data_IF_762371974211
#
_entry.id   IF_762371974211
#
_cell.length_a   1.000
_cell.length_b   1.000
_cell.length_c   1.000
_cell.angle_alpha   90.00
_cell.angle_beta   90.00
_cell.angle_gamma   90.00
#
_symmetry.space_group_name_H-M   'P 1'
#
loop_
_entity.id
_entity.type
_entity.pdbx_description
1 polymer ?
#
# COMPACT_ATOMS: atom_id res chain seq x y z
N UNK A 1 -24.41 -19.00 25.70
CA UNK A 1 -25.07 -19.08 24.76
C UNK A 1 -23.72 -18.81 23.60
N UNK A 2 -23.08 -19.90 23.47
CA UNK A 2 -21.90 -19.11 22.49
C UNK A 2 -22.47 -19.04 20.88
N UNK A 3 -21.88 -17.87 20.77
CA UNK A 3 -22.54 -17.22 19.56
C UNK A 3 -21.48 -18.45 18.24
N UNK A 4 -22.53 -18.67 17.36
CA UNK A 4 -22.43 -19.46 16.29
C UNK A 4 -20.67 -19.15 15.13
N UNK A 5 -19.84 -20.09 15.57
CA UNK A 5 -19.17 -19.73 14.64
C UNK A 5 -19.07 -20.25 13.02
N UNK A 6 -18.79 -19.02 12.26
CA UNK A 6 -19.02 -19.49 11.16
C UNK A 6 -17.40 -19.94 10.92
N UNK A 7 -17.49 -21.28 9.76
CA UNK A 7 -16.40 -21.88 9.56
C UNK A 7 -16.41 -22.36 7.93
N UNK A 8 -14.91 -21.41 7.28
CA UNK A 8 -15.46 -21.59 5.75
C UNK A 8 -13.66 -22.66 5.44
N UNK A 9 -14.11 -23.50 4.67
CA UNK A 9 -13.32 -24.52 3.70
C UNK A 9 -12.79 -23.93 2.59
N UNK A 10 -11.75 -23.91 2.11
CA UNK A 10 -10.56 -23.36 1.33
C UNK A 10 -11.58 -23.29 0.34
N UNK A 11 -12.41 -24.37 -0.52
CA UNK A 11 -13.57 -24.50 -1.98
C UNK A 11 -14.55 -23.41 -1.27
N UNK A 12 -15.11 -22.89 0.24
CA UNK A 12 -16.15 -22.02 -0.18
C UNK A 12 -15.22 -20.51 -0.28
N UNK A 13 -14.05 -20.23 0.19
CA UNK A 13 -12.94 -19.34 -0.20
C UNK A 13 -12.84 -19.17 -1.87
N UNK A 14 -12.53 -20.29 -2.05
CA UNK A 14 -12.30 -20.06 -3.89
C UNK A 14 -13.48 -19.99 -4.34
N UNK A 15 -14.53 -20.68 -4.24
CA UNK A 15 -15.63 -19.95 -4.90
C UNK A 15 -16.44 -18.67 -4.71
N UNK A 16 -15.92 -18.14 -3.89
CA UNK A 16 -16.53 -16.50 -3.81
C UNK A 16 -16.34 -15.73 -5.00
N UNK A 17 -17.37 -14.85 -5.27
CA UNK A 17 -17.14 -13.86 -6.57
C UNK A 17 -15.48 -13.10 -5.98
N UNK A 18 -15.11 -12.69 -7.04
CA UNK A 18 -13.59 -12.48 -6.77
C UNK A 18 -13.52 -10.89 -5.80
N UNK A 19 -14.57 -10.19 -5.80
CA UNK A 19 -14.22 -8.95 -5.24
C UNK A 19 -14.58 -9.08 -4.14
N UNK A 20 -15.38 -9.74 -3.68
CA UNK A 20 -16.09 -10.40 -2.74
C UNK A 20 -15.44 -11.26 -1.23
N UNK A 21 -14.93 -12.31 -2.33
CA UNK A 21 -13.04 -12.83 -1.77
C UNK A 21 -12.07 -11.91 -1.33
N UNK A 22 -11.47 -10.89 -2.11
CA UNK A 22 -10.71 -10.08 -1.75
C UNK A 22 -10.89 -9.27 -0.77
N UNK A 23 -11.97 -8.34 -0.13
CA UNK A 23 -12.92 -8.09 0.85
C UNK A 23 -12.70 -8.74 1.95
N UNK A 24 -13.19 -10.32 1.98
CA UNK A 24 -13.28 -11.36 2.80
C UNK A 24 -11.50 -11.57 3.18
N UNK A 25 -10.81 -11.81 2.72
CA UNK A 25 -8.96 -12.14 2.63
C UNK A 25 -8.58 -11.05 3.36
N UNK A 26 -8.65 -9.94 3.13
CA UNK A 26 -8.30 -8.37 3.00
C UNK A 26 -8.81 -8.21 4.92
N UNK A 27 -9.47 -8.78 5.65
CA UNK A 27 -10.32 -8.32 6.40
C UNK A 27 -9.97 -9.17 7.19
N UNK A 28 -9.59 -10.45 7.11
CA UNK A 28 -9.30 -11.51 8.34
C UNK A 28 -8.38 -11.20 9.05
N UNK A 29 -7.37 -10.02 8.73
CA UNK A 29 -5.73 -9.89 9.31
C UNK A 29 -6.17 -8.39 10.38
N UNK A 30 -7.31 -8.07 10.56
CA UNK A 30 -8.19 -7.04 11.38
C UNK A 30 -8.13 -6.10 10.73
N UNK A 31 -7.71 -4.59 11.75
CA UNK A 31 -7.68 -3.31 11.24
C UNK A 31 -6.12 -3.17 10.75
N UNK A 32 -5.65 -2.64 10.06
CA UNK A 32 -4.07 -2.39 9.27
C UNK A 32 -3.85 -0.97 9.28
N UNK A 33 -2.57 -0.12 9.71
CA UNK A 33 -2.28 1.08 9.48
C UNK A 33 -2.18 1.83 8.02
N UNK A 34 -2.49 2.42 7.43
CA UNK A 34 -2.50 2.78 5.74
C UNK A 34 -1.52 3.43 5.90
N UNK A 35 -0.50 3.58 4.94
CA UNK A 35 0.57 4.45 4.41
C UNK A 35 0.87 5.01 3.41
N UNK A 36 1.29 6.19 2.79
CA UNK A 36 1.69 6.31 1.27
C UNK A 36 2.93 6.29 1.26
N UNK A 37 3.68 5.47 0.20
CA UNK A 37 4.91 5.04 -0.24
C UNK A 37 5.21 6.12 -1.24
N UNK A 38 5.76 6.87 -0.79
CA UNK A 38 6.92 8.05 -2.08
C UNK A 38 7.85 7.13 -2.50
N UNK A 39 8.17 6.95 -3.57
CA UNK A 39 8.75 6.77 -4.29
C UNK A 39 9.21 7.84 -5.82
N UNK A 40 10.66 7.62 -6.48
CA UNK A 40 11.74 8.30 -7.49
C UNK A 40 11.95 7.12 -8.24
N UNK A 41 12.43 7.69 -9.66
CA UNK A 41 13.70 7.36 -10.52
C UNK A 41 14.64 8.10 -10.80
N UNK A 42 14.58 9.08 -9.55
CA UNK A 42 15.32 10.01 -10.18
C UNK A 42 15.00 11.70 -10.82
N UNK A 43 13.87 10.99 -11.79
CA UNK A 43 13.02 12.37 -12.58
C UNK A 43 11.67 12.65 -12.08
N UNK A 44 10.85 11.68 -11.96
CA UNK A 44 9.53 11.71 -11.41
C UNK A 44 9.54 10.92 -10.08
N UNK A 45 8.21 11.68 -9.65
CA UNK A 45 8.06 10.87 -8.01
C UNK A 45 6.74 10.17 -8.14
N UNK A 46 6.71 9.19 -7.59
CA UNK A 46 5.70 8.02 -7.62
C UNK A 46 5.28 8.30 -6.18
N UNK A 47 3.61 7.86 -6.01
CA UNK A 47 3.23 7.67 -4.25
C UNK A 47 2.08 6.88 -4.58
N UNK A 48 2.01 5.76 -3.98
CA UNK A 48 0.89 4.48 -3.69
C UNK A 48 0.68 4.33 -2.45
N UNK A 49 -0.98 4.26 -2.34
CA UNK A 49 -1.56 3.82 -0.68
C UNK A 49 -0.86 2.06 -0.13
N UNK A 50 -0.27 1.66 0.89
CA UNK A 50 -0.20 0.33 1.42
C UNK A 50 -0.79 0.57 2.67
N UNK A 51 -0.74 -0.92 2.65
CA UNK A 51 -1.16 -1.28 3.97
C UNK A 51 -1.11 -2.71 4.33
N UNK A 52 0.83 -3.05 4.19
CA UNK A 52 1.34 -4.37 4.40
C UNK A 52 2.40 -3.77 5.29
N UNK A 53 2.85 -2.33 5.64
CA UNK A 53 3.93 -2.19 6.77
C UNK A 53 3.61 -2.96 7.98
N UNK A 54 4.80 -3.51 8.61
CA UNK A 54 5.27 -4.07 9.79
C UNK A 54 6.36 -4.00 11.00
N UNK A 55 5.87 -4.28 12.18
CA UNK A 55 7.50 -4.11 12.57
C UNK A 55 8.48 -5.04 12.31
N UNK A 56 9.14 -5.28 12.50
CA UNK A 56 10.48 -6.29 11.97
C UNK A 56 11.24 -6.14 13.64
N UNK A 57 11.78 -5.44 13.95
CA UNK A 57 12.38 -5.51 14.78
C UNK A 57 12.99 -4.19 15.42
N UNK A 58 13.51 -3.92 16.93
CA UNK A 58 13.80 -2.86 17.35
C UNK A 58 15.28 -2.53 17.19
N UNK A 59 15.84 -3.36 17.51
CA UNK A 59 17.54 -3.26 17.68
C UNK A 59 18.16 -4.43 16.87
N UNK A 60 18.77 -4.50 15.53
CA UNK A 60 18.47 -3.25 14.73
C UNK A 60 17.34 -2.71 14.45
N UNK A 61 16.90 -1.53 14.17
CA UNK A 61 15.34 -1.24 13.90
C UNK A 61 14.79 -1.45 12.62
N UNK A 62 13.82 -2.23 12.24
CA UNK A 62 13.66 -2.55 11.19
C UNK A 62 12.24 -2.59 10.44
N UNK A 63 11.77 -1.73 9.94
CA UNK A 63 10.24 -2.00 9.01
C UNK A 63 9.91 -2.97 7.88
N UNK A 64 9.50 -3.76 8.22
CA UNK A 64 8.72 -4.58 6.95
C UNK A 64 7.43 -4.07 5.78
N UNK A 65 7.65 -4.35 4.71
CA UNK A 65 6.58 -3.94 3.75
C UNK A 65 6.32 -5.45 2.74
N UNK A 66 5.17 -5.92 2.53
CA UNK A 66 5.25 -6.91 1.41
C UNK A 66 4.54 -6.11 0.57
N UNK A 67 5.71 -6.33 -1.14
CA UNK A 67 5.50 -6.22 -2.02
C UNK A 67 4.88 -7.27 -2.69
N UNK A 68 3.49 -7.22 -3.18
CA UNK A 68 3.13 -8.72 -3.73
C UNK A 68 3.11 -8.89 -5.28
N UNK A 69 3.69 -10.33 -5.76
CA UNK A 69 3.91 -10.72 -7.01
C UNK A 69 3.06 -10.09 -8.17
N UNK A 70 3.27 -9.20 -8.91
CA UNK A 70 2.57 -8.61 -9.90
C UNK A 70 2.57 -8.65 -11.65
N UNK A 71 1.55 -8.94 -12.29
CA UNK A 71 1.40 -9.24 -13.49
C UNK A 71 1.52 -8.16 -14.45
N UNK A 72 1.82 -6.83 -13.87
CA UNK A 72 1.95 -5.77 -14.41
C UNK A 72 2.64 -4.65 -13.41
N UNK A 73 3.27 -4.00 -14.48
CA UNK A 73 4.88 -3.25 -13.98
C UNK A 73 4.14 -2.52 -12.60
N UNK A 74 5.06 -2.36 -11.56
CA UNK A 74 4.73 -1.37 -10.37
C UNK A 74 6.20 -0.82 -10.26
N UNK A 75 5.80 1.12 -10.74
CA UNK A 75 6.59 2.19 -10.88
C UNK A 75 7.19 1.97 -9.35
N UNK A 76 6.48 1.92 -8.35
CA UNK A 76 7.03 1.70 -6.98
C UNK A 76 8.51 0.30 -6.39
N UNK A 77 7.79 -0.49 -7.02
CA UNK A 77 8.78 -1.18 -6.40
C UNK A 77 10.15 -1.20 -7.40
N UNK A 78 10.23 -0.73 -9.05
CA UNK A 78 11.16 -0.29 -9.85
C UNK A 78 12.03 0.44 -9.26
N UNK A 79 11.72 1.36 -8.58
CA UNK A 79 12.29 2.96 -8.37
C UNK A 79 13.04 2.61 -6.89
N UNK A 80 12.29 1.46 -6.06
CA UNK A 80 13.02 1.45 -4.90
C UNK A 80 14.07 0.25 -5.17
N UNK A 81 14.45 -0.54 -6.01
CA UNK A 81 15.23 -1.26 -6.65
C UNK A 81 16.21 -0.45 -7.17
N UNK A 82 16.28 0.27 -8.04
CA UNK A 82 17.19 1.57 -8.77
C UNK A 82 17.70 2.43 -7.91
N UNK A 83 17.12 3.13 -6.82
CA UNK A 83 17.57 4.33 -5.73
C UNK A 83 17.96 3.42 -5.04
N UNK A 84 16.89 2.28 -3.76
CA UNK A 84 17.52 2.07 -2.52
C UNK A 84 17.10 2.92 -2.00
N UNK A 85 15.83 3.91 -2.05
CA UNK A 85 15.79 4.89 -0.76
C UNK A 85 14.17 4.91 -1.22
N UNK A 86 12.87 4.83 -0.08
CA UNK A 86 11.90 5.23 -0.08
C UNK A 86 11.31 6.03 1.04
N UNK A 87 9.94 6.68 1.01
CA UNK A 87 9.35 7.01 1.85
C UNK A 87 8.12 6.30 2.44
N UNK A 88 7.68 6.60 3.64
CA UNK A 88 6.69 6.21 4.27
C UNK A 88 5.96 7.37 5.05
N UNK A 89 4.58 7.37 4.69
CA UNK A 89 3.81 8.90 5.31
C UNK A 89 2.73 8.06 5.28
N UNK A 90 2.24 8.38 7.14
CA UNK A 90 0.81 8.35 7.82
C UNK A 90 0.11 8.95 7.08
N UNK A 91 -0.91 8.32 7.22
CA UNK A 91 -2.24 8.62 6.17
C UNK A 91 -3.49 9.24 6.97
N UNK A 92 -3.42 10.51 7.11
CA UNK A 92 -4.56 11.82 7.86
C UNK A 92 -5.75 11.04 7.72
N UNK A 93 -6.77 11.13 8.57
CA UNK A 93 -7.94 11.09 8.00
C UNK A 93 -9.03 11.95 7.37
N UNK A 94 -8.30 12.94 6.95
CA UNK A 94 -8.94 14.26 6.39
C UNK A 94 -8.45 14.13 4.53
N UNK A 95 -7.64 12.92 4.43
CA UNK A 95 -6.75 12.80 3.46
C UNK A 95 -7.40 11.13 2.91
N UNK A 96 -7.65 10.38 3.12
CA UNK A 96 -8.21 8.85 3.34
C UNK A 96 -8.54 9.09 1.58
N UNK A 97 -9.65 9.73 1.35
CA UNK A 97 -10.15 9.75 -0.24
C UNK A 97 -9.35 9.88 -1.38
N UNK A 98 -8.26 11.10 -0.78
CA UNK A 98 -7.02 11.44 -1.96
C UNK A 98 -6.17 10.17 -1.91
N UNK A 99 -6.01 9.43 -0.48
CA UNK A 99 -4.85 8.46 -0.36
C UNK A 99 -5.18 7.05 -0.90
N UNK A 100 -6.37 7.34 -0.94
CA UNK A 100 -7.25 5.85 -2.01
C UNK A 100 -6.87 6.42 -3.17
N UNK A 101 -7.02 7.05 -4.04
CA UNK A 101 -7.32 7.62 -4.94
C UNK A 101 -5.88 7.45 -6.10
N UNK A 102 -4.88 7.41 -4.66
CA UNK A 102 -3.14 6.31 -5.48
C UNK A 102 -3.45 5.35 -5.56
N UNK A 103 -4.56 4.16 -5.51
CA UNK A 103 -4.75 2.95 -5.82
C UNK A 103 -5.05 2.76 -7.36
N UNK A 104 -5.24 4.00 -7.86
CA UNK A 104 -6.05 3.88 -9.27
C UNK A 104 -5.28 3.52 -10.36
N UNK A 105 -5.28 2.60 -11.74
CA UNK A 105 -3.75 2.38 -12.24
C UNK A 105 -3.89 3.67 -13.05
N UNK A 106 -2.91 4.27 -12.73
CA UNK A 106 -2.41 5.45 -13.94
C UNK A 106 -1.57 5.04 -15.17
N UNK A 107 -1.35 6.23 -15.88
CA UNK A 107 -0.39 5.52 -17.35
C UNK A 107 1.55 5.86 -16.42
N UNK A 108 1.96 5.02 -16.83
CA UNK A 108 3.67 5.21 -16.08
C UNK A 108 4.09 6.69 -16.04
N UNK A 109 3.80 7.73 -16.73
CA UNK A 109 3.97 9.43 -17.28
C UNK A 109 2.91 9.98 -15.82
N UNK A 110 1.99 9.28 -15.58
CA UNK A 110 1.40 10.31 -14.47
C UNK A 110 1.94 10.53 -13.30
N UNK A 111 2.31 11.28 -12.90
CA UNK A 111 2.71 11.00 -11.15
C UNK A 111 1.49 11.68 -10.35
N UNK A 112 1.14 10.96 -9.47
CA UNK A 112 0.40 11.22 -8.30
C UNK A 112 0.32 12.50 -7.72
N UNK A 113 1.47 13.04 -7.51
CA UNK A 113 2.01 13.95 -6.98
C UNK A 113 1.66 15.31 -7.67
N UNK A 114 1.29 15.12 -9.01
CA UNK A 114 1.14 16.21 -10.02
C UNK A 114 -0.17 16.40 -9.94
N UNK A 115 -1.22 15.29 -9.94
CA UNK A 115 -2.47 15.36 -9.79
C UNK A 115 -3.01 15.90 -8.92
N UNK A 116 -2.31 15.92 -7.67
CA UNK A 116 -2.78 16.61 -5.97
C UNK A 116 -1.59 17.43 -5.14
N UNK A 117 -1.09 18.28 -6.18
CA UNK A 117 0.25 19.44 -5.57
C UNK A 117 -0.03 19.90 -4.70
N UNK A 118 -1.51 20.02 -4.30
CA UNK A 118 -0.89 21.29 -2.98
C UNK A 118 -1.85 20.80 -1.79
N UNK A 119 -1.20 19.25 -1.62
CA UNK A 119 -1.81 18.10 -0.66
C UNK A 119 -0.97 16.92 0.74
N UNK A 120 -0.02 17.02 -0.35
CA UNK A 120 1.19 15.98 -0.32
C UNK A 120 2.37 17.00 0.19
N UNK A 121 2.74 17.79 1.62
CA UNK A 121 3.93 17.60 2.05
C UNK A 121 4.69 16.27 2.19
N UNK A 122 5.12 15.61 1.43
CA UNK A 122 6.16 14.37 1.59
C UNK A 122 7.41 14.86 1.55
N UNK A 123 8.24 15.19 2.66
CA UNK A 123 9.38 15.86 2.72
C UNK A 123 10.17 14.30 2.27
N UNK A 124 10.94 14.33 1.09
CA UNK A 124 11.89 13.05 0.76
C UNK A 124 13.24 13.20 2.05
N UNK A 125 13.06 12.41 2.99
CA UNK A 125 14.15 12.88 3.79
C UNK A 125 15.38 12.42 3.04
N UNK A 126 17.09 12.75 2.57
CA UNK A 126 17.84 12.89 2.44
C UNK A 126 18.55 11.79 3.81
N UNK A 127 18.58 10.38 4.01
CA UNK A 127 19.78 10.05 4.51
C UNK A 127 20.88 10.24 4.61
#
# INVERSE_FOLDING_TARGET
MSEPFNTYKLDDITTMPQRYRANFINSLSGFKSAALLGTTDGKSHNLAIVSSVVHVGANPPLLGMIMRPHTVQRDSLNNIKQQGVYTLNHVHTQWVDKAHQTSARYQPQESEFEKYPERFNCTVGEL
#
